data_IF_903378638480
#
_entry.id   IF_903378638480
#
_cell.length_a   1.000
_cell.length_b   1.000
_cell.length_c   1.000
_cell.angle_alpha   90.00
_cell.angle_beta   90.00
_cell.angle_gamma   90.00
#
_symmetry.space_group_name_H-M   'P 1'
#
loop_
_entity.id
_entity.type
_entity.pdbx_description
1 polymer ?
#
# COMPACT_ATOMS: atom_id res chain seq x y z
N UNK A 1 -10.51 22.57 17.69
CA UNK A 1 -10.07 22.94 15.77
C UNK A 1 -10.49 22.04 14.65
N UNK A 2 -11.28 22.96 13.99
CA UNK A 2 -11.60 22.00 12.47
C UNK A 2 -10.28 21.60 11.35
N UNK A 3 -10.38 20.28 10.96
CA UNK A 3 -9.29 19.72 10.52
C UNK A 3 -9.05 20.65 9.17
N UNK A 4 -8.67 21.20 8.52
CA UNK A 4 -8.29 21.66 7.04
C UNK A 4 -7.96 20.96 6.50
N UNK A 5 -7.87 20.76 4.90
CA UNK A 5 -7.28 20.31 3.94
C UNK A 5 -6.28 20.02 3.95
N UNK A 6 -5.20 21.32 4.05
CA UNK A 6 -4.08 21.23 4.56
C UNK A 6 -3.17 20.43 5.22
N UNK A 7 -4.08 20.27 6.66
CA UNK A 7 -3.41 19.60 7.73
C UNK A 7 -3.71 18.11 7.43
N UNK A 8 -5.04 17.64 6.33
CA UNK A 8 -5.04 16.16 5.91
C UNK A 8 -3.93 16.10 5.19
N UNK A 9 -3.49 17.19 3.93
CA UNK A 9 -2.27 17.16 2.91
C UNK A 9 -0.93 16.31 3.51
N UNK A 10 -0.88 17.35 5.25
CA UNK A 10 0.39 17.19 5.77
C UNK A 10 0.25 16.09 6.88
N UNK A 11 -0.54 15.57 7.26
CA UNK A 11 -0.74 14.23 7.86
C UNK A 11 -0.88 13.06 6.73
N UNK A 12 -1.46 12.82 5.49
CA UNK A 12 -0.67 12.02 4.45
C UNK A 12 0.93 11.86 4.13
N UNK A 13 1.59 13.15 4.19
CA UNK A 13 3.35 13.16 3.76
C UNK A 13 3.71 12.33 5.07
N UNK A 14 3.15 12.76 6.36
CA UNK A 14 3.62 12.29 7.40
C UNK A 14 3.52 10.44 7.57
N UNK A 15 2.36 10.51 7.12
CA UNK A 15 2.20 8.69 7.31
C UNK A 15 2.67 7.66 6.57
N UNK A 16 3.23 8.65 4.90
CA UNK A 16 3.91 7.50 3.81
C UNK A 16 5.25 8.20 3.87
N UNK A 17 5.72 9.18 4.47
CA UNK A 17 7.29 9.31 4.21
C UNK A 17 8.17 7.97 4.25
N UNK A 18 7.67 6.87 4.98
CA UNK A 18 8.70 5.79 5.12
C UNK A 18 7.79 4.41 4.57
N UNK A 19 6.70 4.61 3.88
CA UNK A 19 5.95 3.80 2.86
C UNK A 19 6.84 2.47 2.56
N UNK A 20 7.52 2.91 1.58
CA UNK A 20 8.40 1.90 0.72
C UNK A 20 9.26 0.56 1.72
N UNK A 21 9.78 1.27 2.71
CA UNK A 21 10.79 0.29 3.52
C UNK A 21 9.43 -0.11 4.83
N UNK A 22 8.18 0.19 5.40
CA UNK A 22 7.75 0.03 5.90
C UNK A 22 7.01 -1.15 5.38
N UNK A 23 7.02 -1.11 4.00
CA UNK A 23 6.34 -1.94 2.94
C UNK A 23 6.99 -3.22 2.84
N UNK A 24 8.32 -3.34 2.58
CA UNK A 24 9.12 -4.29 2.23
C UNK A 24 9.28 -5.41 3.73
N UNK A 25 9.62 -4.18 4.47
CA UNK A 25 9.87 -4.99 6.37
C UNK A 25 8.61 -5.73 6.57
N UNK A 26 7.13 -5.34 5.81
CA UNK A 26 5.52 -6.39 6.59
C UNK A 26 5.86 -7.27 5.31
N UNK A 27 6.56 -7.55 3.65
CA UNK A 27 6.79 -8.44 3.17
C UNK A 27 7.59 -9.67 3.48
N UNK A 28 8.59 -9.10 4.42
CA UNK A 28 9.63 -10.24 4.41
C UNK A 28 9.24 -10.94 6.07
N UNK A 29 8.63 -10.18 6.89
CA UNK A 29 7.85 -10.71 8.13
C UNK A 29 6.26 -11.74 7.63
N UNK A 30 5.85 -11.89 6.44
CA UNK A 30 5.10 -12.38 5.61
C UNK A 30 3.98 -12.32 5.27
N UNK A 31 3.78 -10.78 5.16
CA UNK A 31 2.69 -10.49 5.10
C UNK A 31 2.29 -10.66 3.37
N UNK A 32 3.12 -10.85 2.22
CA UNK A 32 3.04 -11.59 1.46
C UNK A 32 2.07 -13.02 1.22
N UNK A 33 2.10 -13.74 2.36
CA UNK A 33 1.75 -15.25 2.42
C UNK A 33 0.24 -14.80 2.82
N UNK A 34 0.00 -13.92 3.57
CA UNK A 34 -1.49 -13.61 3.51
C UNK A 34 -2.62 -13.81 2.50
N UNK A 35 -1.72 -13.19 1.73
CA UNK A 35 -2.51 -12.67 -0.09
C UNK A 35 -3.06 -13.94 -0.02
N UNK A 36 -1.86 -15.07 -0.33
CA UNK A 36 -2.49 -16.29 -0.58
C UNK A 36 -2.93 -17.44 -0.27
N UNK A 37 -3.06 -16.97 1.57
CA UNK A 37 -3.76 -17.60 2.52
C UNK A 37 -5.41 -17.05 2.26
N UNK A 38 -5.47 -15.54 2.24
CA UNK A 38 -7.06 -15.14 1.52
C UNK A 38 -7.52 -15.18 0.21
N UNK A 39 -6.57 -15.10 -1.05
CA UNK A 39 -7.41 -15.53 -1.77
C UNK A 39 -7.29 -17.45 -2.15
N UNK A 40 -6.88 -18.41 -1.18
CA UNK A 40 -7.42 -19.58 -0.99
C UNK A 40 -8.94 -19.42 -0.48
N UNK A 41 -9.06 -18.73 0.69
CA UNK A 41 -9.88 -19.01 1.29
C UNK A 41 -11.14 -18.07 0.83
N UNK A 42 -10.32 -17.34 -0.55
CA UNK A 42 -12.13 -16.65 -1.34
C UNK A 42 -12.62 -17.76 -2.46
N UNK A 43 -11.42 -18.27 -3.23
CA UNK A 43 -11.73 -19.09 -4.03
C UNK A 43 -12.61 -20.95 -3.97
N UNK A 44 -11.97 -21.46 -2.60
CA UNK A 44 -12.23 -22.62 -1.59
C UNK A 44 -11.30 -23.31 -2.14
N UNK A 45 -10.29 -23.20 -3.06
CA UNK A 45 -8.87 -24.22 -3.28
C UNK A 45 -7.85 -23.52 -3.79
N UNK A 46 -6.80 -24.22 -3.75
CA UNK A 46 -5.08 -23.95 -4.36
C UNK A 46 -4.99 -23.21 -5.19
N UNK A 47 -4.40 -21.97 -5.36
CA UNK A 47 -3.79 -21.20 -6.06
C UNK A 47 -2.72 -20.81 -6.44
N UNK A 48 -1.57 -21.64 -6.60
CA UNK A 48 -0.21 -21.49 -6.83
C UNK A 48 0.40 -21.08 -7.89
N UNK A 49 -0.04 -20.74 -8.90
CA UNK A 49 0.28 -19.74 -10.26
C UNK A 49 -0.10 -18.36 -9.32
N UNK A 50 -0.90 -17.96 -9.04
CA UNK A 50 -1.53 -16.53 -8.59
C UNK A 50 -0.64 -16.25 -7.45
N UNK A 51 -0.06 -17.33 -6.64
CA UNK A 51 0.34 -17.06 -5.36
C UNK A 51 2.05 -16.71 -5.98
N UNK A 52 2.16 -17.40 -7.17
CA UNK A 52 3.74 -17.44 -7.44
C UNK A 52 3.74 -16.33 -8.39
N UNK A 53 3.05 -15.81 -9.32
CA UNK A 53 2.90 -15.00 -9.91
C UNK A 53 2.87 -12.93 -9.01
N UNK A 54 1.95 -13.49 -7.89
CA UNK A 54 2.14 -11.87 -6.52
C UNK A 54 3.29 -12.36 -5.88
N UNK A 55 4.12 -12.98 -5.52
CA UNK A 55 5.30 -13.40 -5.15
C UNK A 55 6.64 -12.84 -5.80
N UNK A 56 6.59 -13.10 -7.56
CA UNK A 56 7.34 -12.44 -8.75
C UNK A 56 7.30 -10.87 -8.48
N UNK A 57 6.02 -10.54 -8.42
CA UNK A 57 5.46 -9.23 -9.00
C UNK A 57 5.81 -8.40 -7.82
N UNK A 58 5.73 -8.89 -6.66
CA UNK A 58 6.54 -8.19 -5.25
C UNK A 58 7.72 -8.05 -5.22
N UNK A 59 8.82 -9.44 -5.69
CA UNK A 59 10.19 -9.18 -5.58
C UNK A 59 10.59 -8.21 -6.65
N UNK A 60 10.06 -8.05 -7.52
CA UNK A 60 10.64 -7.02 -8.69
C UNK A 60 10.44 -5.75 -8.09
N UNK A 61 9.74 -5.52 -7.70
CA UNK A 61 9.33 -3.58 -7.07
C UNK A 61 10.43 -3.91 -5.80
N UNK A 62 11.32 -2.72 -5.94
CA UNK A 62 11.86 -1.97 -4.34
C UNK A 62 11.39 -1.10 -3.59
N UNK A 63 11.91 -0.86 -2.03
CA UNK A 63 11.30 0.07 -1.70
C UNK A 63 11.16 1.13 -2.07
N UNK A 64 12.20 1.75 -3.01
CA UNK A 64 11.81 3.23 -3.32
C UNK A 64 11.20 3.75 -4.76
N UNK A 65 10.67 2.09 -5.05
CA UNK A 65 9.58 2.17 -6.31
C UNK A 65 8.15 2.23 -5.64
N UNK A 66 8.16 1.88 -4.56
CA UNK A 66 6.77 1.87 -3.82
C UNK A 66 6.96 3.36 -3.37
N UNK A 67 8.02 3.71 -2.67
CA UNK A 67 8.18 4.86 -1.72
C UNK A 67 7.52 5.98 -2.95
N UNK A 68 8.37 5.92 -4.51
CA UNK A 68 8.31 7.22 -5.17
C UNK A 68 6.67 6.69 -5.68
N UNK A 69 5.93 5.77 -5.91
CA UNK A 69 4.40 5.46 -6.20
C UNK A 69 3.21 6.23 -5.13
N UNK A 70 4.04 6.37 -3.75
CA UNK A 70 3.04 7.11 -2.80
C UNK A 70 3.24 8.23 -2.41
N UNK A 71 4.78 8.83 -2.71
CA UNK A 71 5.36 10.34 -2.59
C UNK A 71 4.47 11.25 -3.20
N UNK A 72 4.02 12.11 -2.99
CA UNK A 72 2.98 13.50 -3.74
C UNK A 72 1.54 12.95 -4.08
N UNK A 73 1.08 12.20 -3.77
CA UNK A 73 0.05 11.82 -3.79
C UNK A 73 -1.10 12.34 -2.49
N UNK A 74 -0.56 13.35 -2.14
CA UNK A 74 -1.38 14.26 -0.91
C UNK A 74 -2.23 15.14 -1.35
N UNK A 75 -1.73 15.43 -2.53
CA UNK A 75 -2.65 16.53 -3.33
C UNK A 75 -4.05 15.72 -3.77
N UNK A 76 -3.91 14.74 -4.17
CA UNK A 76 -4.72 13.44 -4.90
C UNK A 76 -6.00 13.17 -3.67
N UNK A 77 -5.27 13.04 -2.40
CA UNK A 77 -5.91 12.29 -1.16
C UNK A 77 -6.88 13.94 -0.07
N UNK A 78 -6.00 15.01 -0.78
CA UNK A 78 -7.25 16.08 -0.18
C UNK A 78 -7.69 16.86 -1.22
N UNK A 79 -8.21 16.45 -2.66
CA UNK A 79 -9.06 16.97 -3.08
C UNK A 79 -10.00 15.82 -3.02
N UNK A 80 -9.99 14.59 -2.77
CA UNK A 80 -10.71 13.43 -2.70
C UNK A 80 -11.64 14.00 -1.44
N UNK A 81 -11.20 14.29 0.02
CA UNK A 81 -11.43 14.81 0.87
C UNK A 81 -12.33 16.16 0.99
N UNK A 82 -12.27 17.29 -0.34
CA UNK A 82 -12.82 18.09 -0.51
C UNK A 82 -14.13 17.66 -1.41
N UNK A 83 -14.04 16.60 -2.30
CA UNK A 83 -15.21 16.25 -2.57
C UNK A 83 -16.58 15.89 -1.45
N UNK A 84 -16.18 15.03 -0.53
CA UNK A 84 -17.21 14.58 0.05
C UNK A 84 -17.72 15.37 1.18
N UNK A 85 -17.09 16.85 1.17
CA UNK A 85 -17.73 17.78 2.06
C UNK A 85 -18.99 19.16 0.91
#
# INVERSE_FOLDING_TARGET
MPKSISYAAEKWSRKTANAGAKWKAALDSGAASRYCTGLQEFLGHSAPMACAAYGAGISAVSASDFQSAVSGKAGKYSSALGRVG
#
